data_IF_538436792954
#
_entry.id   IF_538436792954
#
_cell.length_a   1.000
_cell.length_b   1.000
_cell.length_c   1.000
_cell.angle_alpha   90.00
_cell.angle_beta   90.00
_cell.angle_gamma   90.00
#
_symmetry.space_group_name_H-M   'P 1'
#
loop_
_entity.id
_entity.type
_entity.pdbx_description
1 polymer ?
#
# COMPACT_ATOMS: atom_id res chain seq x y z
N UNK A 1 -0.18 17.84 14.29
CA UNK A 1 1.02 17.26 14.32
C UNK A 1 1.36 16.54 14.17
N UNK A 2 2.51 16.96 13.36
CA UNK A 2 3.29 15.82 12.87
C UNK A 2 3.97 15.35 14.13
N UNK A 3 4.41 14.08 13.82
CA UNK A 3 4.83 12.81 15.13
C UNK A 3 6.53 12.72 14.56
N UNK A 4 7.55 13.24 15.10
CA UNK A 4 8.44 12.96 14.75
C UNK A 4 9.17 11.55 15.70
N UNK A 5 8.48 10.17 15.06
CA UNK A 5 9.12 8.95 15.67
C UNK A 5 9.61 8.02 14.97
N UNK A 6 10.63 7.27 15.21
CA UNK A 6 11.20 6.86 13.95
C UNK A 6 10.23 5.28 13.96
N UNK A 7 10.08 5.07 12.17
CA UNK A 7 9.52 3.82 12.04
C UNK A 7 10.14 2.51 12.21
N UNK A 8 9.46 1.65 13.05
CA UNK A 8 10.42 0.17 12.93
C UNK A 8 10.69 -0.41 11.97
N UNK A 9 11.72 -1.46 11.51
CA UNK A 9 11.93 -2.10 10.74
C UNK A 9 10.82 -3.10 10.87
N UNK A 10 10.57 -3.94 9.61
CA UNK A 10 8.81 -4.55 9.39
C UNK A 10 7.84 -3.20 8.76
N UNK A 11 7.61 -2.94 7.77
CA UNK A 11 6.85 -1.69 7.43
C UNK A 11 5.16 -2.35 7.40
N UNK A 12 4.10 -1.64 7.65
CA UNK A 12 2.83 -1.84 7.54
C UNK A 12 2.73 -1.01 6.11
N UNK A 13 2.35 -2.07 5.25
CA UNK A 13 2.39 -2.11 3.55
C UNK A 13 0.87 -2.53 3.13
N UNK A 14 0.18 -1.28 2.15
CA UNK A 14 -1.22 -1.26 1.92
C UNK A 14 -1.09 -1.83 0.32
N UNK A 15 -1.64 -2.56 0.33
CA UNK A 15 -1.81 -3.49 -1.35
C UNK A 15 -3.35 -2.85 -1.82
N UNK A 16 -2.99 -2.39 -2.83
CA UNK A 16 -4.29 -1.81 -3.95
C UNK A 16 -3.95 -2.57 -5.35
N UNK A 17 -4.97 -3.22 -6.32
CA UNK A 17 -5.15 -3.44 -7.28
C UNK A 17 -6.28 -3.07 -8.03
N UNK A 18 -5.98 -2.25 -8.89
CA UNK A 18 -7.34 -1.94 -9.95
C UNK A 18 -7.73 -3.67 -10.69
N UNK A 19 -8.83 -3.93 -11.23
CA UNK A 19 -8.71 -5.81 -11.83
C UNK A 19 -8.29 -5.81 -12.84
N UNK A 20 -7.89 -4.68 -13.78
CA UNK A 20 -6.83 -5.37 -14.73
C UNK A 20 -5.18 -5.27 -14.26
N UNK A 21 -4.79 -5.09 -13.26
CA UNK A 21 -3.44 -5.16 -12.51
C UNK A 21 -3.52 -6.01 -11.62
N UNK A 22 -4.05 -6.63 -11.05
CA UNK A 22 -4.52 -8.14 -9.94
C UNK A 22 -2.99 -9.09 -10.08
N UNK A 23 -3.12 -9.09 -11.95
CA UNK A 23 -2.01 -10.69 -12.16
C UNK A 23 -1.21 -10.06 -11.58
N UNK A 24 -0.89 -8.38 -12.30
CA UNK A 24 0.34 -7.78 -11.97
C UNK A 24 0.90 -7.92 -10.23
N UNK A 25 -0.19 -7.71 -9.46
CA UNK A 25 0.10 -7.45 -8.34
C UNK A 25 0.28 -8.89 -8.01
N UNK A 26 -0.18 -9.75 -8.11
CA UNK A 26 0.18 -11.22 -7.96
C UNK A 26 1.52 -12.17 -8.22
N UNK A 27 2.13 -11.29 -9.58
CA UNK A 27 2.88 -11.42 -9.90
C UNK A 27 4.07 -10.86 -8.73
N UNK A 28 4.24 -9.83 -8.98
CA UNK A 28 5.05 -9.11 -7.88
C UNK A 28 4.89 -9.53 -6.83
N UNK A 29 4.08 -9.60 -5.86
CA UNK A 29 4.23 -10.01 -4.44
C UNK A 29 4.63 -11.62 -4.73
N UNK A 30 4.28 -12.20 -5.81
CA UNK A 30 5.46 -13.90 -5.25
C UNK A 30 6.65 -14.01 -5.39
N UNK A 31 7.21 -12.97 -6.64
CA UNK A 31 8.63 -12.51 -6.79
C UNK A 31 8.97 -11.97 -5.64
N UNK A 32 8.42 -11.06 -4.92
CA UNK A 32 9.02 -10.60 -3.89
C UNK A 32 8.38 -11.16 -2.01
N UNK A 33 8.12 -12.38 -2.24
CA UNK A 33 7.29 -12.95 -1.30
C UNK A 33 8.22 -13.70 0.08
N UNK A 34 9.19 -13.66 0.05
CA UNK A 34 10.14 -13.45 0.83
C UNK A 34 10.64 -11.86 1.25
N UNK A 35 10.57 -10.82 0.87
CA UNK A 35 11.04 -9.59 0.96
C UNK A 35 9.46 -8.98 2.39
N UNK A 36 8.72 -9.67 1.61
CA UNK A 36 7.09 -9.18 1.83
C UNK A 36 7.12 -9.88 3.03
N UNK A 37 7.06 -11.34 3.50
CA UNK A 37 7.04 -11.95 4.67
C UNK A 37 7.51 -11.21 5.64
N UNK A 38 8.42 -10.42 6.04
CA UNK A 38 9.11 -9.69 6.83
C UNK A 38 8.41 -8.21 7.62
N UNK A 39 7.08 -8.41 6.82
CA UNK A 39 6.10 -6.57 7.19
C UNK A 39 4.43 -6.87 7.46
N UNK A 40 3.94 -6.68 7.88
CA UNK A 40 2.61 -6.25 8.01
C UNK A 40 1.89 -6.13 6.55
N UNK A 41 0.94 -6.76 5.93
CA UNK A 41 -0.05 -6.22 5.08
C UNK A 41 -1.30 -6.26 5.30
N UNK A 42 -1.50 -4.81 4.08
CA UNK A 42 -3.23 -4.38 4.47
C UNK A 42 -3.32 -4.85 3.30
N UNK A 43 -5.00 -4.77 2.65
CA UNK A 43 -4.95 -5.02 1.46
C UNK A 43 -7.02 -4.27 1.51
N UNK A 44 -7.42 -3.66 0.11
CA UNK A 44 -8.60 -4.15 -0.33
C UNK A 44 -9.41 -5.18 -0.51
N UNK A 45 -10.08 -5.60 -0.34
CA UNK A 45 -11.20 -7.09 -0.09
C UNK A 45 -10.79 -7.92 -1.38
N UNK A 46 -10.88 -7.66 -2.49
CA UNK A 46 -10.46 -8.66 -3.46
C UNK A 46 -8.91 -8.81 -3.88
N UNK A 47 -8.29 -7.91 -3.34
CA UNK A 47 -6.53 -7.88 -3.94
C UNK A 47 -6.19 -8.80 -2.13
N UNK A 48 -6.95 -8.28 -1.18
CA UNK A 48 -5.86 -8.56 -0.28
C UNK A 48 -6.58 -10.48 -0.06
N UNK A 49 -7.52 -11.12 -0.47
CA UNK A 49 -7.96 -12.31 -0.75
C UNK A 49 -7.20 -13.35 -1.40
N UNK A 50 -6.73 -12.40 -2.94
CA UNK A 50 -5.96 -13.43 -3.68
C UNK A 50 -4.62 -12.94 -2.93
N UNK A 51 -3.69 -12.12 -2.47
CA UNK A 51 -2.60 -12.46 -1.82
C UNK A 51 -2.65 -13.44 -0.76
N UNK A 52 -3.99 -13.67 0.20
CA UNK A 52 -3.58 -14.98 0.78
C UNK A 52 -4.05 -16.03 0.57
N UNK A 53 -5.04 -16.24 -0.63
CA UNK A 53 -4.86 -17.73 -1.04
C UNK A 53 -4.13 -18.03 -1.84
N UNK A 54 -3.56 -17.22 -2.81
CA UNK A 54 -2.50 -17.71 -3.48
C UNK A 54 -1.21 -17.60 -2.83
N UNK A 55 -0.36 -17.10 -2.01
CA UNK A 55 0.76 -16.75 -1.66
C UNK A 55 1.14 -16.92 -0.26
N UNK A 56 -0.18 -17.59 0.46
CA UNK A 56 -0.15 -17.80 1.82
C UNK A 56 0.10 -16.38 3.12
N UNK A 57 0.32 -15.33 2.86
CA UNK A 57 0.82 -14.58 3.29
C UNK A 57 -0.67 -14.19 4.35
N UNK A 58 -0.25 -13.90 5.14
CA UNK A 58 -1.54 -13.44 6.40
C UNK A 58 -1.55 -11.44 6.18
N UNK A 59 -2.55 -11.34 5.40
CA UNK A 59 -3.15 -9.70 5.06
C UNK A 59 -4.16 -9.11 5.83
N UNK A 60 -4.34 -8.15 6.52
CA UNK A 60 -5.45 -7.26 6.39
C UNK A 60 -6.31 -7.21 5.94
N UNK A 61 -7.33 -7.23 5.73
CA UNK A 61 -8.61 -6.95 4.35
C UNK A 61 -9.48 -5.98 5.18
N UNK A 62 -9.63 -4.95 4.07
CA UNK A 62 -10.70 -3.60 3.93
C UNK A 62 -11.67 -4.25 3.33
N UNK A 63 -12.59 -3.05 3.14
CA UNK A 63 -13.69 -3.19 1.82
C UNK A 63 -12.90 -3.28 0.92
N UNK A 64 -13.80 -3.78 -0.83
CA UNK A 64 -13.53 -3.50 -1.73
C UNK A 64 -13.37 -2.04 -2.35
N UNK A 65 -12.54 -1.17 -3.27
CA UNK A 65 -12.33 -0.28 -3.55
C UNK A 65 -13.87 0.98 -3.59
N UNK A 66 -14.42 0.29 -4.67
CA UNK A 66 -15.91 0.69 -4.77
C UNK A 66 -16.83 1.03 -3.65
N UNK A 67 -16.84 0.30 -2.34
CA UNK A 67 -17.58 -0.09 -1.27
C UNK A 67 -16.75 0.54 -0.24
N UNK A 68 -15.51 1.59 0.05
CA UNK A 68 -15.26 2.08 0.43
C UNK A 68 -13.62 2.03 1.08
N UNK A 69 -13.17 0.88 0.51
CA UNK A 69 -11.78 0.15 0.64
C UNK A 69 -10.65 1.22 0.79
N UNK A 70 -10.55 2.03 -0.30
CA UNK A 70 -9.66 3.27 -0.76
C UNK A 70 -9.98 4.08 0.76
N UNK A 71 -11.30 4.32 1.10
CA UNK A 71 -11.28 5.59 2.34
C UNK A 71 -10.83 4.87 3.04
N UNK A 72 -10.94 3.59 3.71
CA UNK A 72 -10.27 2.55 4.56
C UNK A 72 -9.21 3.20 5.00
N UNK A 73 -8.03 2.32 4.07
CA UNK A 73 -6.80 2.67 3.78
C UNK A 73 -5.99 4.30 4.18
N UNK A 74 -7.01 5.41 3.36
CA UNK A 74 -6.67 6.36 3.39
C UNK A 74 -6.67 6.73 4.99
N UNK A 75 -7.83 6.58 5.45
CA UNK A 75 -7.69 6.89 7.11
C UNK A 75 -7.00 6.43 7.77
N UNK A 76 -6.53 5.18 7.74
CA UNK A 76 -5.33 4.43 8.59
C UNK A 76 -4.06 5.11 8.05
N UNK A 77 -3.36 5.84 6.67
CA UNK A 77 -2.54 6.67 6.87
C UNK A 77 -2.35 7.85 7.05
N UNK A 78 -3.51 8.82 7.50
CA UNK A 78 -3.99 9.61 8.02
C UNK A 78 -3.47 9.60 9.84
N UNK A 79 -3.63 8.25 10.13
CA UNK A 79 -3.81 8.11 11.58
C UNK A 79 -2.11 7.31 11.40
N UNK A 80 -0.78 7.55 10.68
CA UNK A 80 0.22 6.87 10.97
C UNK A 80 0.04 5.41 10.99
N UNK A 81 -0.87 4.78 10.52
CA UNK A 81 -0.65 3.44 10.70
C UNK A 81 -0.60 2.74 9.48
N UNK A 82 -0.14 3.18 8.44
CA UNK A 82 0.35 2.74 7.20
C UNK A 82 1.98 3.38 7.38
N UNK A 83 2.86 2.67 6.36
CA UNK A 83 3.94 2.91 6.13
C UNK A 83 4.15 3.66 4.52
N UNK A 84 3.67 2.76 4.04
CA UNK A 84 3.50 2.25 2.52
C UNK A 84 2.57 2.40 1.60
N UNK A 85 2.68 2.66 0.76
CA UNK A 85 0.75 2.52 0.13
C UNK A 85 1.66 1.94 -1.49
N UNK A 86 1.07 0.90 -1.87
CA UNK A 86 1.63 0.06 -3.23
C UNK A 86 -0.14 -0.11 -3.76
N UNK A 87 -0.28 1.13 -5.12
CA UNK A 87 -1.44 1.24 -5.65
C UNK A 87 -0.92 1.01 -7.12
N UNK A 88 -1.28 -0.46 -7.82
CA UNK A 88 -1.14 -0.50 -9.19
C UNK A 88 -2.47 -0.12 -9.92
N UNK A 89 -2.60 0.60 -10.11
CA UNK A 89 -3.54 1.98 -10.80
C UNK A 89 -3.48 1.63 -12.19
N UNK A 90 -4.84 1.34 -12.57
CA UNK A 90 -5.28 1.24 -14.15
C UNK A 90 -5.91 2.59 -14.78
N UNK A 91 -5.15 3.47 -15.54
CA UNK A 91 -5.03 4.38 -15.70
C UNK A 91 -5.70 4.86 -17.04
N UNK A 92 -6.06 3.36 -17.94
CA UNK A 92 -6.37 3.11 -19.14
C UNK A 92 -8.06 2.76 -18.61
N UNK A 93 -8.70 2.64 -17.39
CA UNK A 93 -9.68 2.14 -17.20
C UNK A 93 -10.64 2.89 -16.13
N UNK A 94 -11.90 3.70 -16.60
CA UNK A 94 -12.43 4.40 -15.67
C UNK A 94 -13.08 3.36 -14.36
N UNK A 95 -12.58 4.06 -13.16
CA UNK A 95 -13.21 3.22 -12.13
C UNK A 95 -13.93 4.23 -11.72
N UNK A 96 -15.15 3.27 -11.01
CA UNK A 96 -16.16 3.97 -10.49
C UNK A 96 -16.24 4.97 -8.92
N UNK A 97 -14.77 4.60 -8.84
CA UNK A 97 -14.21 5.22 -7.58
C UNK A 97 -13.01 5.88 -7.72
N UNK A 98 -12.82 6.61 -8.88
CA UNK A 98 -11.72 7.59 -9.11
C UNK A 98 -11.27 8.92 -8.05
N UNK A 99 -12.82 9.30 -7.38
CA UNK A 99 -12.14 10.14 -6.67
C UNK A 99 -11.93 9.59 -5.55
N UNK A 100 -12.03 8.92 -4.95
CA UNK A 100 -11.29 7.83 -3.66
C UNK A 100 -9.73 7.50 -4.15
N UNK A 101 -9.60 7.37 -5.48
CA UNK A 101 -8.29 7.09 -5.54
C UNK A 101 -7.57 7.98 -5.77
N UNK A 102 -7.89 9.11 -6.25
CA UNK A 102 -7.42 10.81 -5.98
C UNK A 102 -6.97 11.33 -4.73
N UNK A 103 -8.19 11.11 -3.96
CA UNK A 103 -8.07 11.30 -2.04
C UNK A 103 -7.16 10.61 -1.48
N UNK A 104 -6.94 9.01 -1.85
CA UNK A 104 -5.90 8.38 -1.40
C UNK A 104 -4.34 8.86 -2.08
N UNK A 105 -4.23 9.08 -3.17
CA UNK A 105 -3.25 9.49 -3.27
C UNK A 105 -2.37 10.81 -3.05
N UNK A 106 -3.28 11.91 -2.64
CA UNK A 106 -3.33 13.19 -1.83
C UNK A 106 -2.91 13.25 -0.21
N UNK A 107 -3.90 11.92 0.25
CA UNK A 107 -3.33 11.71 1.86
C UNK A 107 -1.72 11.02 1.93
N UNK A 108 -1.66 10.34 0.99
CA UNK A 108 -0.44 9.59 0.94
C UNK A 108 0.96 10.96 0.96
N UNK A 109 0.55 11.56 0.04
CA UNK A 109 1.36 12.88 -0.39
C UNK A 109 1.84 13.40 0.98
N UNK A 110 0.47 14.04 1.38
CA UNK A 110 0.39 14.41 2.32
C UNK A 110 1.02 14.31 3.89
N UNK A 111 0.94 12.91 3.66
CA UNK A 111 1.50 12.20 5.43
C UNK A 111 3.26 12.09 4.97
N UNK A 112 3.65 12.22 3.96
CA UNK A 112 4.59 11.90 3.51
C UNK A 112 5.47 10.40 3.38
N UNK A 113 4.15 9.47 3.24
CA UNK A 113 4.75 8.11 2.78
C UNK A 113 4.96 7.28 1.38
N UNK A 114 5.67 6.63 1.31
CA UNK A 114 6.30 6.00 -0.29
C UNK A 114 4.98 5.75 -0.79
N UNK A 115 5.12 5.83 -2.02
CA UNK A 115 3.43 5.92 -3.00
C UNK A 115 4.36 4.78 -4.27
N UNK A 116 3.73 3.58 -4.63
CA UNK A 116 4.21 2.72 -5.31
C UNK A 116 2.99 2.88 -6.93
N UNK A 117 3.04 3.20 -7.88
CA UNK A 117 1.58 3.49 -8.55
C UNK A 117 2.36 2.71 -9.68
N UNK A 118 2.77 1.48 -9.86
CA UNK A 118 3.36 0.67 -10.96
C UNK A 118 4.40 -0.54 -10.31
N UNK A 119 4.65 -1.36 -11.23
CA UNK A 119 5.59 -2.54 -10.70
C UNK A 119 6.84 -2.13 -10.36
N UNK A 120 7.34 -1.27 -11.17
CA UNK A 120 8.96 -0.90 -11.61
C UNK A 120 8.80 -0.08 -10.00
N UNK A 121 8.19 0.61 -9.69
CA UNK A 121 8.19 1.78 -8.58
C UNK A 121 8.34 0.82 -7.34
N UNK A 122 7.50 -0.41 -7.50
CA UNK A 122 7.15 -0.78 -6.05
C UNK A 122 8.72 -2.19 -6.14
N UNK A 123 8.94 -2.26 -7.25
CA UNK A 123 10.50 -3.05 -7.14
C UNK A 123 11.41 -2.04 -5.83
N UNK A 124 11.72 -1.05 -6.80
CA UNK A 124 12.84 -0.13 -5.85
C UNK A 124 12.69 0.15 -4.40
N UNK A 125 11.15 0.20 -4.52
CA UNK A 125 10.96 0.52 -3.29
C UNK A 125 11.50 -0.83 -2.41
N UNK A 126 10.84 -1.92 -2.44
CA UNK A 126 11.51 -3.11 -1.67
C UNK A 126 12.55 -3.19 -1.56
N UNK A 127 13.26 -2.60 -2.78
CA UNK A 127 14.87 -3.63 -2.63
C UNK A 127 15.50 -2.21 -1.96
N UNK A 128 15.00 -1.05 -1.37
CA UNK A 128 15.66 -0.39 -0.87
C UNK A 128 16.35 -0.51 0.51
N UNK A 129 17.25 0.31 1.39
CA UNK A 129 17.62 -0.72 2.68
C UNK A 129 16.74 -0.10 3.42
N UNK A 130 16.20 1.03 3.23
CA UNK A 130 15.62 1.83 3.92
C UNK A 130 13.80 0.68 4.41
N UNK A 131 13.49 -0.13 3.76
CA UNK A 131 12.61 -0.89 4.53
C UNK A 131 12.76 -2.09 5.25
N UNK A 132 14.53 -1.87 5.59
CA UNK A 132 14.48 -2.66 6.82
C UNK A 132 15.54 -2.35 8.22
N UNK A 133 15.40 -0.88 7.89
CA UNK A 133 16.21 -0.13 8.78
C UNK A 133 15.41 0.94 9.69
N UNK A 134 15.60 1.63 10.86
CA UNK A 134 14.44 2.68 11.43
C UNK A 134 14.81 3.55 10.20
N UNK A 135 13.59 3.80 9.99
CA UNK A 135 13.25 5.16 9.40
C UNK A 135 12.82 6.35 9.70
N UNK A 136 13.07 7.89 10.20
CA UNK A 136 12.11 8.79 10.28
C UNK A 136 12.07 9.80 9.23
N UNK A 137 10.48 9.31 8.63
CA UNK A 137 10.68 10.23 7.64
C UNK A 137 10.39 11.47 8.21
N UNK A 138 10.19 12.51 7.28
CA UNK A 138 10.40 14.17 7.79
C UNK A 138 8.78 14.23 7.84
N UNK A 139 8.32 14.79 9.00
CA UNK A 139 7.29 15.12 9.63
C UNK A 139 6.31 15.38 9.07
N UNK A 140 4.73 15.13 8.86
CA UNK A 140 3.93 15.70 7.98
C UNK A 140 3.02 16.91 8.79
N UNK A 141 2.61 17.66 7.44
CA UNK A 141 1.95 18.56 8.55
C UNK A 141 0.82 18.60 8.49
N UNK A 142 0.08 18.98 9.77
CA UNK A 142 -1.00 18.85 10.66
C UNK A 142 -2.39 20.20 10.13
#
# INVERSE_FOLDING_TARGET
MAIDVPVPAGRRIALIAHDNKKQDMLEWAQYNLGLLAGHELFATATTGRLVQERLGLPVTCFRSGPFGGDQQIGARIADGQIDLLVLFWDPLEPQPHDPDVKALLRVAVVCNIPIACNRSTADFLLSSPLMNEEYQPAAAET
#
